data_IF_541518160319
#
_entry.id   IF_541518160319
#
_cell.length_a   1.000
_cell.length_b   1.000
_cell.length_c   1.000
_cell.angle_alpha   90.00
_cell.angle_beta   90.00
_cell.angle_gamma   90.00
#
_symmetry.space_group_name_H-M   'P 1'
#
loop_
_entity.id
_entity.type
_entity.pdbx_description
1 polymer ?
#
# COMPACT_ATOMS: atom_id res chain seq x y z
N UNK A 1 -24.93 4.16 4.20
CA UNK A 1 -24.25 3.43 2.91
C UNK A 1 -24.28 2.17 3.00
N UNK A 2 -25.42 2.42 1.51
CA UNK A 2 -25.67 0.95 1.05
C UNK A 2 -24.58 0.06 -0.17
N UNK A 3 -23.41 0.74 -0.08
CA UNK A 3 -22.60 -0.35 -1.50
C UNK A 3 -21.98 -0.91 -0.40
N UNK A 4 -21.74 -2.34 -0.81
CA UNK A 4 -21.15 -3.19 -0.32
C UNK A 4 -20.00 -3.36 -1.40
N UNK A 5 -18.69 -3.85 -0.93
CA UNK A 5 -18.00 -4.27 -1.94
C UNK A 5 -17.15 -3.27 -2.58
N UNK A 6 -16.28 -1.83 -1.97
CA UNK A 6 -15.75 -0.89 -2.41
C UNK A 6 -14.49 -1.40 -2.61
N UNK A 7 -14.07 -0.75 -4.21
CA UNK A 7 -12.60 -0.78 -4.32
C UNK A 7 -12.14 1.01 -4.79
N UNK A 8 -11.07 1.17 -3.81
CA UNK A 8 -10.49 2.67 -4.11
C UNK A 8 -9.07 2.61 -4.40
N UNK A 9 -8.80 3.59 -5.22
CA UNK A 9 -7.02 4.03 -5.72
C UNK A 9 -6.98 5.25 -5.28
N UNK A 10 -5.99 4.76 -5.22
CA UNK A 10 -4.93 6.49 -4.64
C UNK A 10 -4.31 5.82 -3.65
N UNK A 11 -3.57 6.64 -2.73
CA UNK A 11 -2.52 6.78 -1.18
C UNK A 11 -3.80 6.27 -0.09
N UNK A 12 -3.64 5.33 0.47
CA UNK A 12 -4.17 4.56 1.05
C UNK A 12 -4.15 5.54 2.67
N UNK A 13 -3.65 6.48 3.18
CA UNK A 13 -3.82 7.23 3.82
C UNK A 13 -4.70 8.23 3.88
N UNK A 14 -5.07 9.22 2.46
CA UNK A 14 -5.74 9.63 2.15
C UNK A 14 -7.06 9.04 2.10
N UNK A 15 -7.17 7.87 1.39
CA UNK A 15 -8.30 7.41 1.23
C UNK A 15 -8.90 6.98 2.67
N UNK A 16 -8.24 6.27 3.52
CA UNK A 16 -8.66 6.28 5.24
C UNK A 16 -9.57 7.02 5.91
N UNK A 17 -8.69 8.23 5.49
CA UNK A 17 -8.99 9.53 6.34
C UNK A 17 -10.47 9.97 5.84
N UNK A 18 -10.62 10.16 4.68
CA UNK A 18 -11.58 10.75 3.89
C UNK A 18 -12.84 9.50 3.77
N UNK A 19 -12.58 8.41 2.84
CA UNK A 19 -13.71 8.09 2.77
C UNK A 19 -13.90 6.72 3.82
N UNK A 20 -13.60 6.15 4.67
CA UNK A 20 -13.46 4.96 5.82
C UNK A 20 -14.22 5.61 6.99
N UNK A 21 -15.30 5.40 7.31
CA UNK A 21 -15.76 6.01 9.17
C UNK A 21 -14.86 5.17 9.89
N UNK A 22 -14.73 6.37 10.61
CA UNK A 22 -14.35 5.59 12.24
C UNK A 22 -15.26 4.00 12.95
N UNK A 23 -14.34 3.59 13.26
CA UNK A 23 -15.19 2.39 14.30
C UNK A 23 -16.01 1.28 13.50
N UNK A 24 -15.55 1.38 11.39
CA UNK A 24 -16.51 0.40 10.74
C UNK A 24 -16.14 -0.47 10.34
N UNK A 25 -14.76 -1.03 10.45
CA UNK A 25 -14.10 -2.20 10.15
C UNK A 25 -13.92 -3.02 10.87
N UNK A 26 -14.14 -4.42 10.72
CA UNK A 26 -14.47 -5.59 12.36
C UNK A 26 -12.69 -6.42 11.88
N UNK A 27 -12.30 -6.12 10.50
CA UNK A 27 -11.43 -7.02 10.49
C UNK A 27 -10.05 -6.22 8.98
N UNK A 28 -8.85 -6.28 9.51
CA UNK A 28 -7.77 -5.52 8.65
C UNK A 28 -7.02 -6.74 8.28
N UNK A 29 -7.27 -6.76 6.95
CA UNK A 29 -5.81 -7.48 6.58
C UNK A 29 -5.05 -6.81 5.78
N UNK A 30 -3.76 -6.54 5.60
CA UNK A 30 -2.52 -5.75 5.33
C UNK A 30 -1.05 -6.89 5.14
N UNK A 31 -0.95 -6.72 3.70
CA UNK A 31 0.30 -7.15 3.25
C UNK A 31 1.24 -5.71 2.67
N UNK A 32 1.66 -4.80 3.74
CA UNK A 32 2.80 -3.55 3.35
C UNK A 32 3.81 -4.35 2.47
N UNK A 33 4.27 -3.74 1.86
CA UNK A 33 5.39 -3.21 0.96
C UNK A 33 6.78 -4.05 1.71
N UNK A 34 7.28 -5.49 1.68
CA UNK A 34 8.72 -5.61 2.04
C UNK A 34 9.87 -5.04 1.81
N UNK A 35 10.10 -3.81 2.41
CA UNK A 35 11.55 -3.20 1.88
C UNK A 35 12.55 -3.79 1.70
N UNK A 36 13.14 -5.24 1.21
CA UNK A 36 13.77 -5.62 0.50
C UNK A 36 14.53 -5.03 -0.99
N UNK A 37 14.51 -4.12 -1.10
CA UNK A 37 15.16 -3.52 -2.22
C UNK A 37 14.97 -4.08 -3.51
N UNK A 38 14.02 -5.22 -3.35
CA UNK A 38 14.05 -6.04 -4.46
C UNK A 38 13.02 -5.56 -6.17
N UNK A 39 14.02 -6.01 -7.24
CA UNK A 39 13.55 -5.49 -8.27
C UNK A 39 12.74 -6.76 -8.60
N UNK A 40 10.93 -7.07 -8.56
CA UNK A 40 10.35 -7.84 -9.10
C UNK A 40 10.11 -7.84 -10.76
N UNK A 41 10.68 -8.28 -11.50
CA UNK A 41 10.27 -8.67 -12.55
C UNK A 41 9.56 -9.55 -12.81
N UNK A 42 8.33 -9.32 -13.71
CA UNK A 42 7.27 -10.28 -13.88
C UNK A 42 7.52 -10.36 -15.40
N UNK A 43 8.00 -12.01 -15.08
CA UNK A 43 8.47 -12.32 -16.39
C UNK A 43 7.16 -13.06 -16.88
N UNK A 44 6.24 -12.59 -17.93
CA UNK A 44 5.41 -12.83 -19.00
C UNK A 44 6.19 -13.57 -20.06
N UNK A 45 5.93 -15.01 -20.00
CA UNK A 45 6.48 -15.79 -21.28
C UNK A 45 4.80 -15.89 -22.20
N UNK A 46 5.61 -15.57 -23.37
CA UNK A 46 5.09 -16.10 -24.38
C UNK A 46 4.13 -17.36 -24.35
N UNK A 47 3.49 -17.68 -25.12
CA UNK A 47 2.87 -19.01 -25.40
C UNK A 47 3.43 -19.58 -26.75
N UNK A 48 4.35 -18.55 -27.26
CA UNK A 48 5.70 -19.72 -28.46
C UNK A 48 6.87 -19.50 -27.82
N UNK A 49 7.45 -19.71 -26.70
CA UNK A 49 8.63 -20.40 -26.42
C UNK A 49 9.56 -19.27 -26.31
N UNK A 50 9.55 -18.08 -27.02
CA UNK A 50 10.19 -17.03 -27.50
C UNK A 50 10.37 -16.52 -26.03
N UNK A 51 11.75 -15.87 -25.52
CA UNK A 51 12.36 -14.48 -25.23
C UNK A 51 11.18 -13.42 -25.09
N UNK A 52 10.00 -13.05 -24.74
CA UNK A 52 9.49 -11.58 -24.17
C UNK A 52 10.36 -10.33 -24.32
N UNK A 53 10.54 -9.89 -25.05
CA UNK A 53 11.17 -8.35 -24.88
C UNK A 53 10.05 -7.61 -23.83
N UNK A 54 9.17 -7.72 -23.52
CA UNK A 54 8.68 -6.95 -22.48
C UNK A 54 9.03 -7.19 -21.40
N UNK A 55 10.10 -7.13 -20.40
CA UNK A 55 9.98 -7.17 -19.00
C UNK A 55 9.89 -5.88 -18.69
N UNK A 56 8.40 -5.73 -18.39
CA UNK A 56 7.40 -4.53 -17.82
C UNK A 56 8.39 -4.62 -16.30
N UNK A 57 9.25 -3.74 -16.20
CA UNK A 57 9.09 -3.64 -14.53
C UNK A 57 8.10 -3.60 -13.97
N UNK A 58 7.97 -4.49 -13.02
CA UNK A 58 6.67 -4.72 -12.21
C UNK A 58 6.44 -3.63 -11.35
N UNK A 59 7.09 -3.27 -10.29
CA UNK A 59 7.23 -2.11 -9.50
C UNK A 59 8.81 -2.19 -8.99
N UNK A 60 9.04 -0.47 -9.12
CA UNK A 60 10.02 -0.36 -8.48
C UNK A 60 9.94 0.03 -6.91
N UNK A 61 10.41 -0.42 -5.67
CA UNK A 61 10.11 0.48 -4.41
C UNK A 61 10.78 1.47 -4.51
N UNK A 62 9.91 2.87 -5.14
CA UNK A 62 10.13 4.18 -5.14
C UNK A 62 9.73 4.99 -4.23
N UNK A 63 9.44 4.15 -2.94
CA UNK A 63 8.76 4.91 -1.54
C UNK A 63 10.01 5.61 -0.73
N UNK A 64 10.21 7.00 -0.27
CA UNK A 64 10.85 7.17 0.25
C UNK A 64 10.50 8.23 1.13
N UNK A 65 11.36 8.20 2.38
CA UNK A 65 10.96 9.08 3.62
C UNK A 65 11.11 10.68 3.15
N UNK A 66 10.18 11.42 2.67
CA UNK A 66 10.18 12.37 2.60
C UNK A 66 9.80 13.23 3.70
N UNK A 67 9.74 15.20 3.48
CA UNK A 67 9.32 15.70 4.48
C UNK A 67 7.65 15.53 4.85
N UNK A 68 7.02 15.33 4.12
CA UNK A 68 5.40 14.80 4.32
C UNK A 68 5.14 13.75 5.19
N UNK A 69 6.06 13.12 4.45
CA UNK A 69 5.89 11.46 5.66
C UNK A 69 6.89 11.67 7.20
N UNK A 70 7.38 12.60 7.13
CA UNK A 70 8.17 12.93 8.73
C UNK A 70 6.57 13.43 9.48
N UNK A 71 6.43 14.68 9.00
CA UNK A 71 4.65 15.54 9.05
C UNK A 71 3.86 14.35 9.35
N UNK A 72 3.49 13.70 8.68
CA UNK A 72 2.43 12.43 9.25
C UNK A 72 2.47 11.61 9.78
N UNK A 73 3.70 11.00 9.88
CA UNK A 73 4.39 10.19 10.94
C UNK A 73 4.50 10.46 12.29
N UNK A 74 5.00 11.87 12.45
CA UNK A 74 4.58 13.15 13.83
C UNK A 74 3.27 13.09 14.59
N UNK A 75 2.58 13.57 13.40
CA UNK A 75 0.89 13.25 13.22
C UNK A 75 -0.05 11.91 14.13
N UNK A 76 0.81 11.13 13.49
CA UNK A 76 0.06 9.66 13.45
C UNK A 76 0.31 9.03 15.09
N UNK A 77 1.88 9.30 15.32
CA UNK A 77 2.41 8.68 16.80
C UNK A 77 1.88 9.97 17.45
N UNK A 78 1.51 10.95 17.52
CA UNK A 78 1.41 11.84 18.56
C UNK A 78 -0.19 11.88 18.78
N UNK A 79 -0.88 11.52 17.93
CA UNK A 79 -2.67 11.37 18.04
C UNK A 79 -3.37 10.13 18.25
N UNK A 80 -2.27 8.72 17.73
CA UNK A 80 -2.89 7.75 17.56
C UNK A 80 -2.68 6.97 19.28
N UNK A 81 -3.53 5.87 19.05
CA UNK A 81 -3.70 5.15 20.41
C UNK A 81 -2.44 4.58 20.73
N UNK A 82 -2.33 4.52 22.26
CA UNK A 82 -1.46 3.96 22.93
C UNK A 82 -1.21 2.56 22.84
N UNK A 83 0.29 2.44 22.03
CA UNK A 83 0.03 0.74 21.57
C UNK A 83 0.21 -0.08 22.73
N UNK A 84 -0.79 -0.90 22.20
CA UNK A 84 -1.75 -2.21 22.66
C UNK A 84 -0.56 -2.82 22.85
N UNK A 85 -0.17 -3.31 24.22
CA UNK A 85 0.79 -4.29 24.21
C UNK A 85 1.14 -5.68 23.86
N UNK A 86 2.47 -5.93 23.67
CA UNK A 86 2.86 -7.08 22.89
C UNK A 86 2.00 -8.32 23.21
#
# INVERSE_FOLDING_TARGET
MNDKNKLYFGDNLRILREYVPDASVDLIYLDPPLNSSAIYNVLFKEKSGEESAAQITAFEDTWQWSQEAEAEYREIVGRGPRKRAD
#
